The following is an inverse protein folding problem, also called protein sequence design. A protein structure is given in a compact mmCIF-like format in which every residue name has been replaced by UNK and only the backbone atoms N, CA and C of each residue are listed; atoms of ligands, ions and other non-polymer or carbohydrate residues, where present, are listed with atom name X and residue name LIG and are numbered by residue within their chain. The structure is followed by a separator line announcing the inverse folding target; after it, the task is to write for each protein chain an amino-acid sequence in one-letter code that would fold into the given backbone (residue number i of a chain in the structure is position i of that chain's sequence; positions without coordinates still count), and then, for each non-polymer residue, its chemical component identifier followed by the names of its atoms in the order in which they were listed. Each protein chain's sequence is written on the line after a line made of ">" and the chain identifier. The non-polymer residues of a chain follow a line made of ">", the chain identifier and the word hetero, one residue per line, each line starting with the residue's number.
data_IF_634349750601
#
_entry.id   IF_634349750601
#
_cell.length_a   1.000
_cell.length_b   1.000
_cell.length_c   1.000
_cell.angle_alpha   90.00
_cell.angle_beta   90.00
_cell.angle_gamma   90.00
#
_symmetry.space_group_name_H-M   'P 1'
#
loop_
_entity.id
_entity.type
_entity.pdbx_description
1 polymer ?
#
# COMPACT_ATOMS: atom_id res chain seq x y z
N UNK A 1 -10.29 15.00 16.71
CA UNK A 1 -8.82 16.05 16.09
C UNK A 1 -8.78 16.52 15.40
N UNK A 2 -8.00 17.75 14.81
CA UNK A 2 -7.26 18.43 13.79
C UNK A 2 -5.97 18.54 13.77
N UNK A 3 -4.87 18.08 12.59
CA UNK A 3 -3.63 18.39 12.72
C UNK A 3 -3.29 18.85 10.90
N UNK A 4 -2.67 19.94 11.14
CA UNK A 4 -2.30 20.52 9.82
C UNK A 4 -0.68 21.38 9.57
N UNK A 5 -0.24 21.07 8.40
CA UNK A 5 0.53 22.19 8.40
C UNK A 5 1.70 21.98 9.19
N UNK A 6 1.73 20.43 9.39
CA UNK A 6 2.95 20.16 10.17
C UNK A 6 4.12 19.38 9.02
N UNK A 7 5.51 20.14 9.50
CA UNK A 7 6.48 19.94 8.78
C UNK A 7 7.86 19.41 9.76
N UNK A 8 8.32 18.13 9.76
CA UNK A 8 9.47 17.56 10.35
C UNK A 8 10.09 16.30 9.94
N UNK A 9 10.99 15.91 10.47
CA UNK A 9 11.60 14.28 10.81
C UNK A 9 11.50 13.80 12.01
N UNK A 10 10.49 13.19 11.91
CA UNK A 10 10.41 11.67 13.55
C UNK A 10 11.05 11.27 13.39
N UNK A 11 12.22 10.73 14.07
CA UNK A 11 13.25 10.04 13.86
C UNK A 11 12.46 8.54 14.34
N UNK A 12 11.83 8.20 14.82
CA UNK A 12 11.04 6.96 15.54
C UNK A 12 9.49 6.71 15.21
N UNK A 13 8.81 7.33 15.38
CA UNK A 13 7.43 7.86 14.97
C UNK A 13 6.89 8.92 14.87
N UNK A 14 6.54 9.46 13.68
CA UNK A 14 5.50 11.04 13.36
C UNK A 14 4.00 10.61 13.86
N UNK A 15 3.33 10.58 13.01
CA UNK A 15 1.63 10.62 14.17
C UNK A 15 1.48 9.23 13.89
N UNK A 16 0.33 9.14 15.56
CA UNK A 16 -0.17 8.33 15.93
C UNK A 16 -1.70 8.22 15.99
N UNK A 17 -2.35 7.64 15.74
CA UNK A 17 -4.37 8.00 15.95
C UNK A 17 -4.43 6.76 16.33
N UNK A 18 -5.07 7.03 17.73
CA UNK A 18 -5.77 5.88 18.16
C UNK A 18 -6.94 6.00 19.16
N UNK A 19 -8.16 5.14 19.45
CA UNK A 19 -9.01 5.83 20.46
C UNK A 19 -9.71 6.84 19.75
N UNK A 20 -9.68 7.09 18.80
CA UNK A 20 -10.85 8.56 18.18
C UNK A 20 -12.17 7.54 17.60
N UNK A 21 -13.05 8.14 18.23
CA UNK A 21 -14.50 7.60 18.11
C UNK A 21 -15.31 8.78 17.28
N UNK A 22 -14.96 9.74 16.61
CA UNK A 22 -15.16 11.03 16.24
C UNK A 22 -14.49 11.25 14.89
N UNK A 23 -14.76 11.70 14.12
CA UNK A 23 -13.84 12.21 12.60
C UNK A 23 -12.42 12.90 12.77
N UNK A 24 -11.42 12.06 12.70
CA UNK A 24 -9.97 13.02 13.01
C UNK A 24 -10.07 13.57 11.64
N UNK A 25 -9.00 14.56 11.73
CA UNK A 25 -8.43 15.28 10.99
C UNK A 25 -7.00 15.17 10.41
N UNK A 26 -6.34 15.33 9.21
CA UNK A 26 -4.26 15.02 9.40
C UNK A 26 -4.51 15.69 7.79
N UNK A 27 -4.03 17.06 7.75
CA UNK A 27 -4.22 17.67 6.45
C UNK A 27 -2.66 18.67 6.46
N UNK A 28 -1.95 18.16 5.30
CA UNK A 28 -1.04 18.91 4.68
C UNK A 28 0.33 18.57 5.58
N UNK A 29 0.49 17.77 6.06
CA UNK A 29 1.76 16.65 7.05
C UNK A 29 2.71 15.83 5.96
N UNK A 30 3.88 16.80 5.94
CA UNK A 30 5.49 16.47 5.64
C UNK A 30 6.34 15.31 6.32
N UNK A 31 6.79 14.71 6.13
CA UNK A 31 7.28 14.03 7.09
C UNK A 31 9.03 13.78 6.24
N UNK A 32 9.59 14.69 6.04
CA UNK A 32 11.25 14.47 5.28
C UNK A 32 12.49 14.81 6.30
N UNK A 33 13.78 13.91 5.92
CA UNK A 33 14.71 14.01 6.39
C UNK A 33 15.66 15.47 6.26
N UNK A 34 14.90 16.44 6.73
CA UNK A 34 15.24 18.03 6.95
C UNK A 34 16.46 18.60 8.23
N UNK A 35 15.96 17.20 9.62
CA UNK A 35 16.48 17.85 10.23
C UNK A 35 18.30 16.88 9.90
N UNK A 36 18.42 15.93 9.79
CA UNK A 36 19.61 15.56 9.35
C UNK A 36 19.40 14.52 8.78
N UNK A 37 20.43 14.19 7.21
CA UNK A 37 20.63 12.84 6.73
C UNK A 37 22.06 12.45 6.43
N UNK A 38 22.65 12.15 7.78
CA UNK A 38 23.51 11.62 8.14
C UNK A 38 23.42 10.33 8.18
N UNK A 39 24.17 9.49 7.13
CA UNK A 39 24.10 7.85 7.09
C UNK A 39 23.70 6.89 8.61
N UNK A 40 24.51 7.50 9.57
CA UNK A 40 24.46 6.42 10.63
C UNK A 40 22.47 6.29 11.11
N UNK A 41 22.66 8.14 11.39
CA UNK A 41 21.15 8.52 11.45
C UNK A 41 19.81 7.96 10.21
N UNK A 42 20.06 8.68 9.45
CA UNK A 42 19.00 8.42 8.26
C UNK A 42 18.86 6.67 7.80
N UNK A 43 20.07 5.59 8.09
CA UNK A 43 19.90 4.49 8.65
C UNK A 43 18.88 3.43 9.41
N UNK A 44 19.31 4.37 10.62
CA UNK A 44 18.25 3.88 12.04
C UNK A 44 16.96 4.67 11.79
N UNK A 45 16.89 5.37 10.84
CA UNK A 45 15.46 5.92 10.49
C UNK A 45 14.70 5.09 9.19
N UNK A 46 15.45 4.47 8.61
CA UNK A 46 14.72 3.66 7.73
C UNK A 46 14.46 2.19 8.32
N UNK A 47 15.36 2.09 9.26
CA UNK A 47 15.06 0.18 9.66
C UNK A 47 14.13 0.60 10.95
N UNK A 48 13.92 2.17 12.07
CA UNK A 48 13.19 2.05 12.56
C UNK A 48 11.78 2.71 12.81
N UNK A 49 11.66 3.59 11.96
CA UNK A 49 10.76 4.37 11.67
C UNK A 49 9.74 4.20 11.18
N UNK A 50 8.70 4.78 12.02
CA UNK A 50 6.94 4.76 11.06
C UNK A 50 6.42 6.00 10.94
N UNK A 51 5.76 7.09 10.17
CA UNK A 51 6.08 8.24 9.90
C UNK A 51 4.10 8.04 10.32
N UNK A 52 3.36 7.35 9.49
CA UNK A 52 1.98 8.08 10.42
C UNK A 52 1.47 6.08 10.31
N UNK A 53 0.92 6.24 11.73
CA UNK A 53 0.23 5.01 12.84
C UNK A 53 -0.84 4.99 13.08
N UNK A 54 -2.18 4.35 12.78
CA UNK A 54 -3.52 4.88 12.92
C UNK A 54 -4.12 3.30 13.43
N UNK A 55 -4.18 3.46 14.76
CA UNK A 55 -5.08 2.27 15.66
C UNK A 55 -6.47 2.37 15.47
N UNK A 56 -7.09 3.06 16.35
CA UNK A 56 -9.00 2.82 16.33
C UNK A 56 -9.17 4.54 16.11
N UNK A 57 -9.54 4.44 15.18
CA UNK A 57 -10.18 5.98 14.53
C UNK A 57 -11.49 5.56 13.27
N UNK A 58 -12.51 6.13 13.45
CA UNK A 58 -13.56 6.37 12.86
C UNK A 58 -13.96 7.38 11.82
N UNK A 59 -13.69 7.04 11.20
CA UNK A 59 -13.71 7.96 9.36
C UNK A 59 -12.76 9.31 9.40
N UNK A 60 -11.59 8.76 9.79
CA UNK A 60 -10.45 9.61 9.76
C UNK A 60 -10.02 10.14 8.26
N UNK A 61 -10.16 11.09 8.51
CA UNK A 61 -8.86 12.06 6.76
C UNK A 61 -7.88 12.35 6.82
N UNK A 62 -7.28 11.94 6.08
CA UNK A 62 -6.02 12.04 6.40
C UNK A 62 -5.60 13.03 4.23
N UNK A 63 -5.20 14.25 4.49
CA UNK A 63 -4.90 14.34 2.98
C UNK A 63 -3.89 15.61 2.80
N UNK A 64 -3.47 15.06 1.52
CA UNK A 64 -2.04 15.85 1.39
C UNK A 64 -0.75 15.47 2.10
N UNK A 65 -0.38 14.33 2.60
CA UNK A 65 0.62 13.52 3.65
C UNK A 65 1.45 12.93 2.91
N UNK A 66 2.92 13.14 3.31
CA UNK A 66 4.03 12.57 2.70
C UNK A 66 4.85 12.26 3.67
N UNK A 67 5.57 11.10 3.77
CA UNK A 67 6.91 10.72 4.15
C UNK A 67 8.23 10.52 2.96
N UNK A 68 9.37 10.62 3.89
CA UNK A 68 10.53 10.19 3.39
C UNK A 68 11.68 9.34 3.52
N UNK A 69 11.97 7.87 3.36
CA UNK A 69 12.83 7.44 4.02
C UNK A 69 12.88 6.77 5.90
N UNK A 70 11.64 6.36 5.57
CA UNK A 70 11.24 5.46 6.71
C UNK A 70 11.33 3.56 6.60
N UNK A 71 11.03 2.82 7.69
CA UNK A 71 10.57 1.76 7.77
C UNK A 71 9.12 1.24 7.60
N UNK A 72 8.54 2.19 7.59
CA UNK A 72 7.08 2.24 7.27
C UNK A 72 6.18 3.80 7.23
N UNK A 73 5.68 4.03 5.92
CA UNK A 73 5.21 5.70 5.64
C UNK A 73 3.70 5.48 6.42
N UNK A 74 3.03 4.54 5.79
CA UNK A 74 1.51 4.11 6.82
C UNK A 74 1.35 3.28 7.05
N UNK A 75 0.56 3.11 8.61
CA UNK A 75 0.60 1.70 9.22
C UNK A 75 -0.57 1.74 9.76
N UNK A 76 -1.47 0.54 9.19
CA UNK A 76 -2.94 0.10 9.47
C UNK A 76 -2.71 -0.64 10.94
N UNK A 77 -3.15 -0.70 12.00
CA UNK A 77 -3.25 -1.38 13.01
C UNK A 77 -4.26 -1.61 14.20
N UNK A 78 -4.52 -2.92 14.10
CA UNK A 78 -5.63 -3.15 15.56
C UNK A 78 -5.24 -3.08 16.79
N UNK A 79 -5.68 -2.29 17.87
CA UNK A 79 -5.23 -2.12 19.19
C UNK A 79 -6.83 -2.47 19.61
N UNK A 80 -6.45 -2.33 20.96
CA UNK A 80 -7.67 -2.84 22.18
C UNK A 80 -8.76 -2.31 21.68
N UNK A 81 -8.98 -0.87 21.17
CA UNK A 81 -9.68 -0.01 20.99
C UNK A 81 -10.19 -0.18 19.23
N UNK A 82 -10.23 -1.03 18.65
CA UNK A 82 -10.20 -1.38 17.43
C UNK A 82 -9.76 -1.38 16.29
N UNK A 83 -10.19 -1.12 15.26
CA UNK A 83 -9.37 -0.75 13.85
C UNK A 83 -9.79 0.71 13.08
N UNK A 84 -8.94 1.57 12.36
CA UNK A 84 -8.99 2.28 11.18
C UNK A 84 -9.68 2.39 9.84
N UNK A 85 -10.80 2.96 10.04
CA UNK A 85 -11.29 3.50 8.57
C UNK A 85 -11.54 4.82 8.06
N UNK A 86 -11.14 5.10 6.65
CA UNK A 86 -11.54 6.75 6.16
C UNK A 86 -11.07 6.90 4.88
N UNK A 87 -10.75 8.10 4.90
CA UNK A 87 -10.45 8.90 3.61
C UNK A 87 -8.75 8.95 3.42
N UNK A 88 -8.34 8.45 2.80
CA UNK A 88 -6.85 8.87 2.50
C UNK A 88 -6.73 9.39 1.21
N UNK A 89 -6.21 10.48 1.09
CA UNK A 89 -6.45 11.44 -0.33
C UNK A 89 -4.99 11.95 -0.63
N UNK A 90 -4.40 12.06 -2.11
CA UNK A 90 -3.50 12.61 -1.78
C UNK A 90 -1.96 12.13 -1.01
N UNK A 91 -1.90 11.05 -0.02
CA UNK A 91 -1.18 10.53 0.72
C UNK A 91 0.20 9.79 -0.34
N UNK A 92 1.51 10.30 0.02
CA UNK A 92 2.80 9.67 -0.38
C UNK A 92 3.52 9.11 0.70
N UNK A 93 4.46 8.44 0.34
CA UNK A 93 5.88 7.45 1.35
C UNK A 93 6.52 6.75 0.07
N UNK A 94 7.57 7.54 0.17
CA UNK A 94 8.49 7.69 -0.76
C UNK A 94 9.88 6.66 -0.02
N UNK A 95 10.81 6.23 -0.65
CA UNK A 95 12.16 5.39 -0.38
C UNK A 95 11.75 4.72 1.10
N UNK A 96 10.52 4.33 1.28
CA UNK A 96 10.72 3.33 2.72
C UNK A 96 10.50 1.81 2.38
N UNK A 97 11.22 1.37 3.19
CA UNK A 97 10.87 -0.33 3.54
C UNK A 97 9.52 -0.90 2.87
N UNK A 98 8.69 -0.13 3.40
CA UNK A 98 7.56 -0.47 2.83
C UNK A 98 6.50 0.81 2.77
N UNK A 99 5.84 0.92 1.79
CA UNK A 99 5.44 2.81 1.77
C UNK A 99 4.07 2.31 3.13
N UNK A 100 3.27 1.10 2.71
CA UNK A 100 2.10 1.45 2.99
C UNK A 100 1.44 -0.45 3.99
N UNK A 101 1.68 -0.35 5.13
CA UNK A 101 1.35 -1.53 6.12
C UNK A 101 -0.22 -1.70 6.43
N UNK A 102 -0.84 -3.05 6.08
CA UNK A 102 -2.03 -3.09 6.86
C UNK A 102 -2.62 -3.93 7.80
N UNK A 103 -1.64 -4.32 9.36
CA UNK A 103 -2.39 -5.31 10.01
C UNK A 103 -3.90 -5.58 9.71
N UNK A 104 -4.41 -4.56 10.09
CA UNK A 104 -6.13 -4.89 9.35
C UNK A 104 -6.48 -3.30 9.47
N UNK A 105 -8.53 -3.44 9.60
CA UNK A 105 -8.94 -2.49 9.02
C UNK A 105 -10.66 -2.70 9.45
N UNK A 106 -11.34 -1.65 9.38
CA UNK A 106 -12.66 -2.15 9.45
C UNK A 106 -13.31 -2.50 8.01
N UNK A 107 -14.26 -3.20 8.06
CA UNK A 107 -15.15 -3.87 6.91
C UNK A 107 -15.43 -2.75 5.77
N UNK A 108 -15.73 -1.00 6.40
CA UNK A 108 -15.84 0.12 5.91
C UNK A 108 -14.90 -0.10 4.49
N UNK A 109 -13.62 -0.02 5.07
CA UNK A 109 -12.49 0.11 4.71
C UNK A 109 -11.68 1.63 4.79
N UNK A 110 -10.54 1.51 4.18
CA UNK A 110 -9.64 2.37 3.76
C UNK A 110 -9.66 2.93 2.28
N UNK A 111 -10.24 4.01 1.98
CA UNK A 111 -10.36 4.70 0.97
C UNK A 111 -9.31 5.74 0.40
N UNK A 112 -8.23 4.69 -0.05
CA UNK A 112 -6.83 5.37 -0.77
C UNK A 112 -7.18 6.03 -2.25
N UNK A 113 -7.19 7.09 -2.25
CA UNK A 113 -7.13 7.11 -3.64
C UNK A 113 -5.83 8.93 -4.04
N UNK A 114 -5.07 8.81 -5.10
CA UNK A 114 -4.72 9.69 -5.61
C UNK A 114 -3.33 9.78 -4.99
N UNK A 115 -3.07 8.32 -4.78
CA UNK A 115 -1.83 8.17 -3.87
C UNK A 115 0.09 7.98 -4.24
N UNK A 116 0.81 7.74 -3.92
CA UNK A 116 1.84 8.02 -4.42
C UNK A 116 2.89 6.73 -3.04
N UNK A 117 3.12 6.11 -4.24
CA UNK A 117 4.18 4.42 -2.91
C UNK A 117 5.42 4.11 -3.88
N UNK A 118 6.24 4.28 -2.98
CA UNK A 118 7.63 4.12 -2.86
C UNK A 118 8.45 3.19 -2.25
N UNK A 119 9.31 2.16 -3.43
CA UNK A 119 10.68 1.22 -2.06
C UNK A 119 11.49 1.10 -2.69
N UNK A 120 12.65 1.49 -2.50
CA UNK A 120 13.82 1.19 -3.08
C UNK A 120 14.93 0.25 -2.53
N UNK A 121 14.99 0.43 -0.90
CA UNK A 121 15.69 -0.07 -0.35
C UNK A 121 15.57 -1.15 1.28
N UNK A 122 15.81 -2.08 2.02
CA UNK A 122 15.30 -3.07 2.46
C UNK A 122 15.66 -4.06 2.36
N UNK A 123 15.28 -5.21 3.49
CA UNK A 123 15.78 -6.42 3.19
C UNK A 123 14.45 -7.09 2.32
N UNK A 124 13.65 -6.46 2.14
CA UNK A 124 12.36 -6.80 1.18
C UNK A 124 11.80 -5.96 0.54
N UNK A 125 11.82 -4.73 -0.23
CA UNK A 125 10.77 -3.60 -0.99
C UNK A 125 10.14 -4.12 -1.06
N UNK A 126 9.04 -4.36 -0.56
CA UNK A 126 7.64 -4.09 -1.55
C UNK A 126 6.74 -3.21 -0.62
N UNK A 127 6.26 -2.25 -1.38
CA UNK A 127 5.49 -1.19 -1.11
C UNK A 127 3.98 -1.02 -0.35
N UNK A 128 3.42 -2.57 -0.58
CA UNK A 128 2.12 -2.63 -0.16
C UNK A 128 1.77 -4.33 0.69
N UNK A 129 1.83 -4.21 1.72
CA UNK A 129 1.78 -5.38 2.57
C UNK A 129 0.35 -5.28 3.17
N UNK A 130 -0.45 -6.00 3.07
CA UNK A 130 -2.17 -6.31 3.52
C UNK A 130 -1.78 -7.71 4.14
N UNK A 131 -1.94 -7.74 5.43
CA UNK A 131 -1.52 -9.32 6.28
C UNK A 131 -2.55 -9.87 6.60
N UNK A 132 -2.01 -11.61 6.53
CA UNK A 132 -3.18 -12.26 7.11
C UNK A 132 -3.74 -12.13 8.10
N UNK A 133 -4.11 -11.03 9.02
CA UNK A 133 -5.24 -10.54 9.89
C UNK A 133 -6.22 -10.10 9.32
N UNK A 134 -5.60 -9.03 8.36
CA UNK A 134 -6.41 -8.31 7.92
C UNK A 134 -8.15 -8.83 7.13
N UNK A 135 -9.10 -8.61 7.75
CA UNK A 135 -10.28 -8.75 7.36
C UNK A 135 -11.46 -7.93 6.96
N UNK A 136 -10.83 -6.79 7.08
CA UNK A 136 -11.24 -5.20 6.23
C UNK A 136 -11.42 -5.47 4.55
N UNK A 137 -11.78 -4.09 4.15
CA UNK A 137 -11.46 -3.49 2.97
C UNK A 137 -10.64 -2.32 2.93
N UNK A 138 -9.33 -2.62 1.78
CA UNK A 138 -8.60 -1.99 1.42
C UNK A 138 -8.92 -1.42 0.32
N UNK A 139 -9.00 -0.16 -0.59
CA UNK A 139 -9.14 0.20 -1.84
C UNK A 139 -8.03 1.46 -2.45
N UNK A 140 -7.42 0.98 -3.51
CA UNK A 140 -6.51 2.03 -3.82
C UNK A 140 -7.43 2.16 -5.86
N UNK A 141 -7.35 3.80 -5.64
CA UNK A 141 -7.76 4.04 -6.45
C UNK A 141 -7.20 5.14 -7.50
N UNK A 142 -6.49 5.24 -8.77
CA UNK A 142 -5.84 6.55 -9.04
C UNK A 142 -4.66 6.39 -8.26
N UNK A 143 -4.12 5.84 -8.39
CA UNK A 143 -2.59 5.47 -7.37
C UNK A 143 -1.61 5.14 -8.10
N UNK A 144 -0.34 5.86 -8.21
CA UNK A 144 0.52 5.38 -8.82
C UNK A 144 1.98 4.71 -7.69
N UNK A 145 2.61 4.03 -8.61
CA UNK A 145 3.39 2.93 -7.83
C UNK A 145 5.20 2.68 -8.18
N UNK A 146 6.10 3.19 -7.64
CA UNK A 146 7.42 2.97 -8.71
C UNK A 146 8.25 3.19 -7.65
N UNK A 147 9.79 2.52 -8.51
CA UNK A 147 11.23 2.35 -7.90
C UNK A 147 11.60 0.87 -7.74
N UNK A 148 12.31 0.35 -8.01
CA UNK A 148 13.18 -1.13 -7.84
C UNK A 148 12.78 -1.58 -6.58
N UNK A 149 11.60 -1.98 -6.43
CA UNK A 149 11.26 -2.42 -5.55
C UNK A 149 11.15 -4.50 -5.96
N UNK A 150 10.89 -5.10 -4.84
CA UNK A 150 11.02 -6.69 -5.38
C UNK A 150 9.45 -6.74 -6.02
N UNK A 151 8.68 -5.94 -5.27
CA UNK A 151 7.04 -6.50 -5.48
C UNK A 151 6.18 -5.17 -4.93
N UNK A 152 5.03 -4.70 -5.70
CA UNK A 152 4.51 -3.85 -5.66
C UNK A 152 3.56 -3.88 -4.41
N UNK A 153 2.70 -5.13 -4.51
CA UNK A 153 2.01 -5.46 -3.48
C UNK A 153 1.80 -7.11 -3.39
N UNK A 154 1.99 -7.02 -1.52
CA UNK A 154 1.58 -8.59 -0.97
C UNK A 154 0.42 -8.58 -0.34
N UNK A 155 -0.89 -9.64 -0.68
CA UNK A 155 -2.00 -9.53 -0.41
C UNK A 155 -2.10 -10.63 0.65
N UNK A 156 -2.64 -10.50 1.51
CA UNK A 156 -3.17 -11.71 2.35
C UNK A 156 -4.34 -11.27 3.13
N UNK A 157 -5.02 -12.25 3.83
CA UNK A 157 -6.12 -12.28 5.12
C UNK A 157 -7.77 -13.08 4.57
N UNK A 158 -8.95 -12.06 4.74
CA UNK A 158 -10.09 -12.50 4.26
C UNK A 158 -10.67 -11.47 4.06
N UNK A 159 -10.26 -10.42 4.19
CA UNK A 159 -10.93 -8.81 3.35
C UNK A 159 -10.65 -8.91 1.93
N UNK A 160 -10.98 -7.59 1.61
CA UNK A 160 -10.87 -7.50 0.34
C UNK A 160 -9.62 -6.26 -0.02
N UNK A 161 -9.33 -6.44 -1.07
CA UNK A 161 -8.07 -5.16 -1.51
C UNK A 161 -8.69 -5.08 -3.29
N UNK A 162 -8.79 -3.82 -3.15
CA UNK A 162 -9.02 -3.43 -4.71
C UNK A 162 -8.40 -2.46 -4.90
N UNK A 163 -6.89 -2.24 -6.46
CA UNK A 163 -6.50 -1.30 -7.38
C UNK A 163 -7.21 -1.51 -8.57
N UNK A 164 -7.55 0.19 -8.07
CA UNK A 164 -8.77 0.83 -9.45
C UNK A 164 -7.55 1.87 -10.25
N UNK A 165 -8.01 1.82 -11.54
CA UNK A 165 -7.35 2.62 -12.30
C UNK A 165 -5.85 3.31 -11.95
N UNK A 166 -5.09 2.26 -11.15
CA UNK A 166 -3.56 2.26 -10.70
C UNK A 166 -2.15 2.07 -11.99
N UNK A 167 -1.56 2.65 -11.70
CA UNK A 167 0.02 2.79 -12.48
C UNK A 167 0.81 1.87 -11.58
N UNK A 168 1.54 0.89 -12.10
CA UNK A 168 2.35 0.14 -11.91
C UNK A 168 3.58 0.06 -12.39
N UNK A 169 4.83 0.78 -12.31
CA UNK A 169 6.04 0.79 -13.11
C UNK A 169 7.03 0.10 -12.81
N UNK A 170 7.37 -0.16 -11.63
CA UNK A 170 8.94 -0.92 -11.38
C UNK A 170 8.49 -2.06 -10.53
N UNK A 171 8.92 -3.44 -10.47
CA UNK A 171 8.85 -4.44 -9.58
C UNK A 171 9.84 -5.42 -9.92
N UNK A 172 10.04 -6.57 -9.39
CA UNK A 172 11.13 -7.87 -9.59
C UNK A 172 12.29 -8.11 -8.86
N UNK A 173 12.59 -6.60 -8.59
CA UNK A 173 14.14 -6.02 -8.44
C UNK A 173 14.98 -6.43 -9.34
N UNK A 174 16.06 -7.33 -8.62
CA UNK A 174 17.13 -7.27 -9.46
C UNK A 174 17.07 -8.57 -10.14
N UNK A 175 16.44 -9.91 -9.51
CA UNK A 175 16.35 -11.46 -9.90
C UNK A 175 15.24 -11.18 -11.07
N UNK A 176 14.18 -10.29 -11.29
CA UNK A 176 13.08 -10.67 -12.15
C UNK A 176 12.20 -11.25 -11.80
N UNK A 177 11.87 -11.68 -11.14
CA UNK A 177 10.91 -13.21 -10.81
C UNK A 177 10.08 -12.93 -10.13
N UNK A 178 9.68 -11.71 -9.46
CA UNK A 178 8.20 -11.61 -8.44
C UNK A 178 7.44 -10.70 -9.52
N UNK A 179 6.38 -11.37 -8.97
CA UNK A 179 5.02 -10.70 -9.07
C UNK A 179 4.75 -9.83 -9.17
N UNK A 180 4.10 -8.45 -9.76
CA UNK A 180 3.93 -6.96 -9.48
C UNK A 180 2.77 -6.90 -8.32
N UNK A 181 1.86 -7.65 -8.36
CA UNK A 181 0.39 -8.38 -7.00
C UNK A 181 1.12 -9.12 -7.31
N UNK A 182 0.72 -9.85 -5.48
CA UNK A 182 0.87 -11.00 -4.89
C UNK A 182 -0.27 -11.30 -4.39
N UNK A 183 -1.22 -12.09 -4.61
CA UNK A 183 -2.72 -11.77 -3.84
C UNK A 183 -2.45 -13.31 -3.20
N UNK A 184 -2.52 -13.55 -2.64
CA UNK A 184 -2.38 -14.73 -1.22
C UNK A 184 -3.31 -15.33 -1.31
N UNK A 185 -4.33 -14.15 -0.46
CA UNK A 185 -5.52 -14.76 0.15
C UNK A 185 -6.76 -13.74 -0.01
N UNK A 186 -8.07 -13.95 0.36
CA UNK A 186 -8.60 -13.27 0.54
C UNK A 186 -9.86 -12.76 -0.89
N UNK A 187 -10.30 -11.65 -1.11
CA UNK A 187 -11.00 -11.42 -2.32
C UNK A 187 -10.56 -9.96 -2.72
N UNK A 188 -9.87 -10.17 -4.55
CA UNK A 188 -9.16 -9.33 -4.88
C UNK A 188 -10.13 -8.32 -6.55
N UNK A 189 -9.63 -7.41 -6.18
CA UNK A 189 -10.35 -6.95 -7.26
C UNK A 189 -9.32 -5.56 -8.58
N UNK A 190 -9.01 -6.07 -9.52
CA UNK A 190 -7.67 -5.45 -10.36
C UNK A 190 -8.44 -5.14 -11.40
N UNK A 191 -8.51 -3.44 -11.48
CA UNK A 191 -9.13 -2.97 -12.40
C UNK A 191 -8.47 -1.49 -13.29
N UNK A 192 -8.43 -1.59 -14.42
CA UNK A 192 -8.03 -0.28 -15.16
C UNK A 192 -6.82 -0.22 -14.91
N UNK A 193 -6.02 -0.64 -14.37
CA UNK A 193 -4.32 -0.53 -14.31
C UNK A 193 -3.46 -0.95 -15.53
N UNK A 194 -2.94 -0.14 -15.29
CA UNK A 194 -1.35 -0.01 -16.36
C UNK A 194 -0.10 -0.31 -15.39
N UNK A 195 0.44 -1.86 -16.07
CA UNK A 195 1.29 -2.27 -15.92
C UNK A 195 2.56 -2.11 -16.80
N UNK A 196 3.43 -1.55 -16.36
CA UNK A 196 4.25 -0.83 -17.63
C UNK A 196 5.90 -1.88 -17.32
N UNK A 197 5.29 -3.08 -17.14
CA UNK A 197 6.69 -3.55 -17.54
C UNK A 197 6.46 -4.75 -18.09
N UNK A 198 7.37 -5.44 -18.68
CA UNK A 198 7.24 -7.15 -19.87
C UNK A 198 7.62 -8.08 -18.89
N UNK A 199 7.30 -7.67 -17.08
CA UNK A 199 7.74 -8.94 -16.02
C UNK A 199 6.10 -9.50 -15.85
N UNK A 200 6.37 -11.05 -15.06
CA UNK A 200 5.24 -11.46 -13.96
C UNK A 200 4.03 -10.02 -13.69
N UNK A 201 2.72 -10.02 -13.84
CA UNK A 201 2.18 -8.98 -13.59
C UNK A 201 1.29 -9.47 -12.04
N UNK A 202 0.84 -10.36 -12.31
CA UNK A 202 -0.54 -10.99 -11.16
C UNK A 202 -0.25 -12.47 -10.81
N UNK A 203 -0.18 -12.85 -9.64
CA UNK A 203 -0.40 -13.98 -8.84
C UNK A 203 -1.58 -14.09 -8.33
N UNK A 204 -2.52 -14.68 -8.25
CA UNK A 204 -3.53 -14.99 -7.27
C UNK A 204 -3.39 -16.71 -6.92
N UNK A 205 -3.17 -17.19 -5.30
CA UNK A 205 -2.86 -18.23 -4.60
C UNK A 205 -4.05 -19.19 -4.33
N UNK A 206 -4.01 -19.71 -3.77
CA UNK A 206 -4.83 -20.92 -3.40
C UNK A 206 -5.90 -20.10 -2.68
N UNK A 207 -5.66 -19.67 -1.68
CA UNK A 207 -6.29 -18.86 -0.98
C UNK A 207 -7.32 -17.45 -1.09
N UNK A 208 -7.08 -17.62 -2.18
CA UNK A 208 -8.11 -16.04 -2.87
C UNK A 208 -9.89 -17.12 -3.06
N UNK A 209 -10.69 -16.58 -2.34
CA UNK A 209 -11.30 -17.15 -2.11
C UNK A 209 -12.74 -16.67 -3.88
N UNK A 210 -12.39 -15.37 -4.09
CA UNK A 210 -12.92 -14.31 -4.97
C UNK A 210 -12.18 -13.32 -6.15
N UNK A 211 -12.29 -13.45 -7.17
CA UNK A 211 -11.20 -12.49 -7.95
C UNK A 211 -11.94 -11.99 -9.16
N UNK A 212 -12.11 -10.32 -9.33
CA UNK A 212 -12.19 -10.43 -10.74
C UNK A 212 -11.00 -9.24 -11.19
N UNK A 213 -10.43 -9.46 -12.41
CA UNK A 213 -9.11 -8.78 -13.23
C UNK A 213 -9.45 -8.39 -14.36
N UNK A 214 -9.75 -6.93 -14.51
CA UNK A 214 -10.68 -6.71 -16.19
C UNK A 214 -10.33 -5.44 -16.68
N UNK A 215 -10.07 -4.83 -17.77
CA UNK A 215 -9.35 -3.60 -18.07
C UNK A 215 -8.06 -3.12 -17.62
N UNK A 216 -7.33 -4.30 -17.57
CA UNK A 216 -5.98 -3.77 -17.44
C UNK A 216 -5.35 -3.59 -18.58
N UNK A 217 -3.97 -2.58 -18.79
CA UNK A 217 -3.24 -2.76 -20.07
C UNK A 217 -1.74 -3.28 -19.41
N UNK A 218 -1.17 -4.03 -20.39
CA UNK A 218 0.19 -4.49 -20.31
C UNK A 218 1.37 -4.33 -21.48
N UNK A 219 2.15 -3.74 -20.84
CA UNK A 219 3.41 -3.45 -21.84
C UNK A 219 4.18 -4.71 -22.54
N UNK A 220 3.47 -5.72 -22.13
CA UNK A 220 3.79 -7.16 -22.54
C UNK A 220 2.75 -7.90 -22.39
N UNK A 221 3.04 -9.27 -22.86
CA UNK A 221 2.18 -10.27 -22.53
C UNK A 221 1.39 -10.24 -21.60
N UNK A 222 -0.13 -10.59 -21.59
CA UNK A 222 -0.72 -10.79 -20.32
C UNK A 222 0.00 -11.84 -19.52
N UNK A 223 0.71 -11.88 -17.94
CA UNK A 223 1.35 -12.88 -17.13
C UNK A 223 0.41 -12.77 -16.00
N UNK A 224 -0.90 -13.64 -16.55
CA UNK A 224 -1.61 -13.69 -14.94
C UNK A 224 -1.69 -15.07 -14.66
N UNK A 225 -0.63 -15.48 -13.48
CA UNK A 225 -1.31 -16.99 -12.55
C UNK A 225 -2.30 -17.07 -11.38
N UNK A 226 -2.92 -18.47 -12.11
CA UNK A 226 -3.90 -17.60 -11.28
C UNK A 226 -4.11 -19.49 -10.77
N UNK A 227 -3.64 -19.67 -9.45
CA UNK A 227 -3.48 -21.18 -8.58
C UNK A 227 -5.10 -21.32 -7.56
N UNK A 228 -5.74 -20.09 -7.60
CA UNK A 228 -7.41 -20.10 -6.60
C UNK A 228 -8.12 -21.23 -7.33
N UNK A 229 -8.79 -21.70 -6.22
CA UNK A 229 -9.87 -22.63 -6.37
C UNK A 229 -11.33 -22.04 -6.05
N UNK A 230 -11.29 -20.85 -5.86
CA UNK A 230 -12.59 -19.43 -5.87
C UNK A 230 -12.87 -19.13 -7.12
N UNK A 231 -13.87 -18.05 -7.25
CA UNK A 231 -14.74 -17.81 -8.20
C UNK A 231 -14.04 -16.43 -8.72
N UNK A 232 -13.07 -16.79 -10.24
CA UNK A 232 -12.21 -16.12 -10.57
C UNK A 232 -12.44 -15.69 -11.75
N UNK A 233 -12.85 -14.19 -12.12
CA UNK A 233 -13.25 -13.53 -13.75
C UNK A 233 -12.10 -12.63 -13.98
N UNK A 234 -11.33 -13.74 -15.59
CA UNK A 234 -10.08 -12.55 -16.04
C UNK A 234 -10.67 -12.26 -17.32
N UNK A 235 -10.63 -11.06 -17.58
CA UNK A 235 -10.98 -10.94 -18.87
C UNK A 235 -10.68 -9.39 -19.45
N UNK A 236 -11.43 -9.03 -20.38
CA UNK A 236 -11.19 -7.50 -21.17
C UNK A 236 -9.79 -6.53 -20.42
N UNK A 237 -8.51 -7.63 -20.58
CA UNK A 237 -7.40 -6.83 -20.38
C UNK A 237 -6.68 -7.05 -22.10
N UNK A 238 -5.82 -6.58 -22.26
CA UNK A 238 -4.72 -5.87 -23.47
C UNK A 238 -3.33 -6.08 -23.25
N UNK A 239 -2.55 -7.04 -24.28
CA UNK A 239 -1.02 -6.58 -23.74
C UNK A 239 -0.88 -5.74 -25.20
N UNK A 240 0.76 -5.04 -24.93
CA UNK A 240 1.16 -4.91 -26.42
C UNK A 240 1.48 -6.28 -27.19
N UNK A 241 1.54 -7.14 -26.85
CA UNK A 241 2.09 -8.39 -27.70
C UNK A 241 1.31 -9.65 -27.27
#
# INVERSE_FOLDING_TARGET
>A
HLIRDVHGQPLRRGIYVDAIYDIGRIENVHFNPWWSNRPKLFQWQMQNGEAFVFGRTDWQYVYNTFCFGYAVGYKFIQTKAGVCNGNFSGIGADDCYTALVVENCAPFGLLITNGEFVSFHGPDPTMIRVDAANNGSVRFVNCAFWGPCNQIARVEGKGTVGFGDCTFVQWGGQAKDRFALDIVSGTALVRGCEFRQDLQQIRLGEGVRRAVITGNVFAGEQRITNTSKGKVEIGLNVGER
#
